data_IF_572212955198
#
_entry.id   IF_572212955198
#
_cell.length_a   1.000
_cell.length_b   1.000
_cell.length_c   1.000
_cell.angle_alpha   90.00
_cell.angle_beta   90.00
_cell.angle_gamma   90.00
#
_symmetry.space_group_name_H-M   'P 1'
#
loop_
_entity.id
_entity.type
_entity.pdbx_description
1 polymer ?
#
# COMPACT_ATOMS: atom_id res chain seq x y z
N UNK A 1 -4.67 17.68 -13.71
CA UNK A 1 -4.40 16.43 -12.87
C UNK A 1 -4.81 15.48 -13.59
N UNK A 2 -3.69 14.57 -14.26
CA UNK A 2 -4.66 13.31 -15.19
C UNK A 2 -4.78 11.91 -14.27
N UNK A 3 -5.74 11.07 -14.76
CA UNK A 3 -6.00 10.08 -14.31
C UNK A 3 -4.86 9.01 -14.19
N UNK A 4 -3.76 8.97 -15.19
CA UNK A 4 -2.13 8.92 -15.03
C UNK A 4 -1.59 9.37 -13.56
N UNK A 5 -1.81 10.43 -13.50
CA UNK A 5 -0.77 11.18 -12.12
C UNK A 5 -1.03 10.09 -10.78
N UNK A 6 -2.66 10.46 -10.91
CA UNK A 6 -3.46 9.71 -9.94
C UNK A 6 -2.77 8.36 -9.25
N UNK A 7 -3.13 7.25 -10.52
CA UNK A 7 -2.50 5.86 -11.02
C UNK A 7 -1.54 5.58 -10.48
N UNK A 8 -0.38 6.44 -11.40
CA UNK A 8 1.24 6.48 -10.71
C UNK A 8 1.58 6.60 -9.28
N UNK A 9 0.95 7.71 -8.67
CA UNK A 9 0.69 8.22 -7.31
C UNK A 9 0.07 6.84 -6.25
N UNK A 10 -1.03 6.34 -6.47
CA UNK A 10 -1.10 5.39 -5.76
C UNK A 10 -0.22 3.63 -6.19
N UNK A 11 -0.14 3.86 -7.35
CA UNK A 11 1.53 2.84 -7.13
C UNK A 11 2.27 3.09 -6.84
N UNK A 12 2.75 4.40 -6.44
CA UNK A 12 4.00 4.45 -5.11
C UNK A 12 3.45 4.18 -3.98
N UNK A 13 1.93 4.82 -3.37
CA UNK A 13 2.17 4.55 -2.21
C UNK A 13 1.72 3.20 -2.23
N UNK A 14 1.28 2.23 -2.92
CA UNK A 14 1.19 0.64 -2.78
C UNK A 14 2.85 0.31 -2.49
N UNK A 15 3.85 0.60 -3.39
CA UNK A 15 5.02 0.04 -2.69
C UNK A 15 5.33 0.78 -1.65
N UNK A 16 5.06 1.34 -1.18
CA UNK A 16 5.51 2.64 -0.16
C UNK A 16 4.76 1.50 1.24
N UNK A 17 3.87 0.75 0.92
CA UNK A 17 3.05 0.53 1.82
C UNK A 17 3.85 -1.04 2.05
N UNK A 18 4.36 -1.93 0.86
CA UNK A 18 4.93 -2.81 0.93
C UNK A 18 6.31 -2.83 1.61
N UNK A 19 6.89 -2.08 1.43
CA UNK A 19 7.83 -2.11 1.69
C UNK A 19 7.72 -1.36 3.55
N UNK A 20 6.90 -0.82 3.97
CA UNK A 20 6.82 -0.75 5.03
C UNK A 20 6.36 -1.78 6.15
N UNK A 21 5.70 -2.47 4.94
CA UNK A 21 5.14 -4.35 5.50
C UNK A 21 6.23 -5.53 5.99
N UNK A 22 7.32 -4.82 4.96
CA UNK A 22 8.59 -5.57 5.11
C UNK A 22 8.84 -5.39 6.40
N UNK A 23 9.41 -3.95 6.55
CA UNK A 23 10.72 -3.44 7.78
C UNK A 23 10.00 -3.57 8.51
N UNK A 24 8.57 -3.50 9.06
CA UNK A 24 8.15 -3.71 9.97
C UNK A 24 7.92 -5.42 10.37
N UNK A 25 7.86 -6.09 9.85
CA UNK A 25 7.71 -7.80 9.55
C UNK A 25 9.29 -8.15 10.06
N UNK A 26 10.38 -7.57 9.51
CA UNK A 26 12.32 -7.65 9.35
C UNK A 26 12.76 -7.19 11.41
N UNK A 27 11.62 -6.68 11.73
CA UNK A 27 11.78 -6.30 13.06
C UNK A 27 11.79 -7.15 14.36
N UNK A 28 12.43 -7.33 15.36
CA UNK A 28 12.88 -8.21 16.00
C UNK A 28 11.30 -8.22 17.08
N UNK A 29 11.00 -7.11 17.04
CA UNK A 29 9.03 -7.03 17.74
C UNK A 29 8.43 -6.32 16.84
N UNK A 30 7.54 -7.52 15.91
CA UNK A 30 6.99 -7.00 14.57
C UNK A 30 5.62 -6.86 15.33
N UNK A 31 5.17 -5.53 14.94
CA UNK A 31 3.68 -5.04 15.47
C UNK A 31 2.82 -5.48 14.49
N UNK A 32 2.25 -6.38 15.18
CA UNK A 32 0.61 -7.29 14.23
C UNK A 32 -0.07 -6.39 14.21
N UNK A 33 -0.74 -5.55 15.06
CA UNK A 33 -1.47 -4.32 14.43
C UNK A 33 -1.13 -3.65 13.43
N UNK A 34 -0.02 -3.09 13.64
CA UNK A 34 0.46 -2.11 12.61
C UNK A 34 0.64 -3.02 11.13
N UNK A 35 1.06 -4.32 10.99
CA UNK A 35 1.17 -4.78 9.93
C UNK A 35 -0.17 -4.97 8.71
N UNK A 36 -1.06 -5.78 9.97
CA UNK A 36 -2.83 -5.59 9.95
C UNK A 36 -2.57 -3.99 9.20
N UNK A 37 -2.63 -3.28 9.73
CA UNK A 37 -3.29 -1.80 9.36
C UNK A 37 -2.78 -1.52 7.93
N UNK A 38 -1.44 -1.89 7.49
CA UNK A 38 -0.85 -1.40 6.64
C UNK A 38 -1.55 -2.65 5.05
N UNK A 39 -1.39 -3.61 5.49
CA UNK A 39 -2.00 -4.97 4.76
C UNK A 39 -3.39 -4.13 4.23
N UNK A 40 -4.35 -3.65 5.27
CA UNK A 40 -5.69 -3.72 4.80
C UNK A 40 -5.51 -2.05 4.01
N UNK A 41 -4.43 -1.00 4.43
CA UNK A 41 -4.06 -0.33 3.40
C UNK A 41 -3.65 -0.38 1.95
N UNK A 42 -2.38 -1.59 1.68
CA UNK A 42 -2.68 -1.46 0.61
C UNK A 42 -3.25 -2.34 -0.12
N UNK A 43 -4.41 -3.51 0.57
CA UNK A 43 -5.89 -3.65 -0.04
C UNK A 43 -6.58 -2.72 -0.60
N UNK A 44 -6.57 -1.67 0.22
CA UNK A 44 -7.72 -0.25 -0.57
C UNK A 44 -6.98 0.15 -1.55
N UNK A 45 -5.63 0.14 -1.70
CA UNK A 45 -4.87 1.59 -2.68
C UNK A 45 -4.85 0.28 -3.77
N UNK A 46 -5.01 -1.24 -3.82
CA UNK A 46 -5.04 -2.02 -4.80
C UNK A 46 -6.61 -2.35 -5.66
N UNK A 47 -7.31 -2.18 -4.56
CA UNK A 47 -8.65 -2.02 -5.40
C UNK A 47 -9.39 -0.21 -6.63
N UNK A 48 -8.72 0.87 -5.31
CA UNK A 48 -8.07 2.08 -5.68
C UNK A 48 -7.77 2.26 -7.37
N UNK A 49 -6.62 1.45 -7.70
CA UNK A 49 -5.93 1.20 -8.75
C UNK A 49 -7.02 0.42 -9.92
N UNK A 50 -7.16 -0.82 -8.92
CA UNK A 50 -8.01 -1.36 -10.15
C UNK A 50 -9.48 -0.70 -10.89
N UNK A 51 -10.16 -0.14 -9.82
CA UNK A 51 -11.34 1.34 -10.23
C UNK A 51 -10.71 1.74 -10.95
N UNK A 52 -9.91 2.63 -10.97
CA UNK A 52 -9.31 3.94 -11.65
C UNK A 52 -8.70 3.11 -13.64
N UNK A 53 -8.21 1.91 -12.91
CA UNK A 53 -7.59 1.01 -14.19
C UNK A 53 -8.58 0.62 -15.50
N UNK A 54 -10.45 0.20 -14.93
CA UNK A 54 -11.05 -0.87 -15.07
C UNK A 54 -11.96 0.75 -16.25
#
# INVERSE_FOLDING_TARGET
MSIEDRLSALRHKHADLENQIEDENNRPHPDDVAITELKRQKLRVKDEIHRLSA
#
